data_IF_972477010222
#
_entry.id   IF_972477010222
#
_cell.length_a   1.000
_cell.length_b   1.000
_cell.length_c   1.000
_cell.angle_alpha   90.00
_cell.angle_beta   90.00
_cell.angle_gamma   90.00
#
_symmetry.space_group_name_H-M   'P 1'
#
loop_
_entity.id
_entity.type
_entity.pdbx_description
1 polymer ?
#
# COMPACT_ATOMS: atom_id res chain seq x y z
N UNK A 1 -3.77 -38.43 0.33
CA UNK A 1 -2.50 -37.79 0.21
C UNK A 1 -2.32 -36.70 -0.66
N UNK A 2 -2.88 -35.68 -1.56
CA UNK A 2 -2.25 -34.85 -2.28
C UNK A 2 -1.64 -33.49 -1.96
N UNK A 3 -0.34 -34.24 -2.29
CA UNK A 3 0.93 -32.99 -2.48
C UNK A 3 0.51 -31.84 -3.27
N UNK A 4 -0.19 -30.49 -2.67
CA UNK A 4 0.26 -29.28 -3.09
C UNK A 4 1.32 -29.01 -3.75
N UNK A 5 2.52 -29.49 -4.17
CA UNK A 5 3.23 -28.65 -4.44
C UNK A 5 2.85 -27.24 -4.97
N UNK A 6 2.42 -25.98 -4.29
CA UNK A 6 2.64 -24.41 -4.74
C UNK A 6 3.90 -24.52 -5.56
N UNK A 7 4.16 -23.67 -6.47
CA UNK A 7 5.26 -23.05 -6.67
C UNK A 7 5.84 -22.07 -5.78
N UNK A 8 7.26 -22.28 -5.13
CA UNK A 8 6.93 -21.49 -4.17
C UNK A 8 8.19 -20.31 -5.40
N UNK A 9 7.59 -19.11 -5.52
CA UNK A 9 7.74 -17.98 -6.40
C UNK A 9 8.52 -16.95 -4.94
N UNK A 10 9.55 -16.42 -5.23
CA UNK A 10 9.93 -15.60 -4.09
C UNK A 10 9.50 -14.61 -4.27
N UNK A 11 8.55 -14.28 -2.38
CA UNK A 11 7.23 -13.88 -2.16
C UNK A 11 8.48 -12.90 -1.12
N UNK A 12 7.88 -11.66 -1.03
CA UNK A 12 9.07 -10.67 -0.12
C UNK A 12 7.80 -9.94 0.92
N UNK A 13 7.85 -9.74 2.19
CA UNK A 13 6.62 -9.21 3.16
C UNK A 13 6.38 -7.89 2.51
N UNK A 14 5.02 -7.53 2.85
CA UNK A 14 4.62 -6.06 2.02
C UNK A 14 5.27 -4.72 2.95
N UNK A 15 6.01 -4.95 4.15
CA UNK A 15 6.73 -3.72 4.67
C UNK A 15 8.37 -3.81 4.12
N UNK A 16 8.78 -4.46 3.38
CA UNK A 16 10.21 -4.69 2.39
C UNK A 16 9.61 -4.49 1.13
N UNK A 17 8.58 -4.72 0.47
CA UNK A 17 8.10 -4.11 -0.92
C UNK A 17 8.03 -2.54 -0.36
N UNK A 18 7.72 -2.00 0.86
CA UNK A 18 7.07 -0.52 0.79
C UNK A 18 8.73 -0.08 0.67
N UNK A 19 9.41 -0.51 1.68
CA UNK A 19 10.80 0.20 1.48
C UNK A 19 11.44 -0.11 0.61
N UNK A 20 11.40 -0.98 -0.09
CA UNK A 20 12.19 -1.07 -1.06
C UNK A 20 11.54 0.11 -2.27
N UNK A 21 10.53 0.41 -2.56
CA UNK A 21 9.61 1.37 -3.28
C UNK A 21 10.10 2.89 -2.82
N UNK A 22 10.42 2.55 -1.46
CA UNK A 22 10.37 4.50 -0.89
C UNK A 22 12.24 4.67 -1.17
N UNK A 23 12.79 3.97 -0.52
CA UNK A 23 14.68 3.74 -0.39
C UNK A 23 14.85 4.15 -1.90
N UNK A 24 14.28 3.30 -3.12
CA UNK A 24 15.21 3.41 -4.21
C UNK A 24 14.41 4.32 -4.77
N UNK A 25 13.38 4.77 -4.87
CA UNK A 25 12.59 5.76 -5.50
C UNK A 25 13.25 7.40 -4.92
N UNK A 26 13.71 7.38 -3.75
CA UNK A 26 14.12 8.76 -2.60
C UNK A 26 14.98 8.75 -3.23
N UNK A 27 16.41 7.32 -3.36
CA UNK A 27 17.97 7.68 -4.12
C UNK A 27 17.99 7.77 -5.27
N UNK A 28 16.86 7.61 -6.19
CA UNK A 28 16.72 7.55 -7.68
C UNK A 28 16.75 9.53 -7.87
N UNK A 29 15.94 9.41 -7.21
CA UNK A 29 15.13 11.51 -7.06
C UNK A 29 16.60 12.21 -6.85
N UNK A 30 16.86 11.82 -5.48
CA UNK A 30 18.49 12.73 -4.85
C UNK A 30 19.42 12.17 -5.79
N UNK A 31 19.78 11.49 -6.18
CA UNK A 31 20.88 11.02 -7.44
C UNK A 31 20.59 11.96 -8.52
N UNK A 32 19.23 12.27 -9.41
CA UNK A 32 18.92 12.97 -10.29
C UNK A 32 19.33 14.31 -9.73
N UNK A 33 19.02 14.52 -9.13
CA UNK A 33 19.15 16.23 -8.22
C UNK A 33 20.71 16.43 -8.51
N UNK A 34 21.13 15.37 -8.08
CA UNK A 34 23.09 15.85 -7.40
C UNK A 34 23.34 15.53 -9.00
N UNK A 35 22.89 14.78 -10.19
CA UNK A 35 23.72 14.96 -11.04
C UNK A 35 23.24 16.21 -11.99
N UNK A 36 22.11 17.39 -11.85
CA UNK A 36 21.70 18.23 -12.39
C UNK A 36 22.36 19.34 -11.78
N UNK A 37 22.12 19.34 -10.45
CA UNK A 37 22.82 20.67 -9.67
C UNK A 37 24.23 20.26 -8.95
N UNK A 38 24.92 19.42 -9.13
CA UNK A 38 25.84 18.86 -8.70
C UNK A 38 25.95 19.07 -6.96
N UNK A 39 24.95 19.54 -6.00
CA UNK A 39 24.73 19.63 -4.69
C UNK A 39 23.82 18.54 -4.06
N UNK A 40 24.13 17.88 -2.95
CA UNK A 40 23.22 17.58 -2.45
C UNK A 40 22.27 18.48 -1.17
N UNK A 41 21.14 18.12 -1.67
CA UNK A 41 20.11 19.40 -0.72
C UNK A 41 19.57 18.83 0.52
N UNK A 42 19.31 18.86 1.47
CA UNK A 42 18.84 17.87 2.50
C UNK A 42 17.04 18.62 2.61
N UNK A 43 16.67 19.42 1.43
CA UNK A 43 15.15 19.98 1.60
C UNK A 43 14.67 19.29 0.51
N UNK A 44 15.51 19.06 -0.74
CA UNK A 44 14.93 18.36 -1.69
C UNK A 44 14.89 17.04 -1.78
N UNK A 45 16.00 16.51 -0.74
CA UNK A 45 15.77 14.57 -0.41
C UNK A 45 14.62 14.71 0.83
N UNK A 46 14.37 15.71 1.55
CA UNK A 46 12.66 15.64 2.07
C UNK A 46 11.63 15.94 1.48
N UNK A 47 11.82 16.62 0.19
CA UNK A 47 10.70 16.67 -0.97
C UNK A 47 10.53 15.52 -1.52
N UNK A 48 12.05 14.63 -2.15
CA UNK A 48 11.90 13.44 -2.82
C UNK A 48 11.44 11.89 -2.42
N UNK A 49 11.24 12.00 -0.95
CA UNK A 49 10.79 11.26 0.18
C UNK A 49 9.30 11.27 0.04
N UNK A 50 9.24 12.42 0.37
CA UNK A 50 7.69 12.51 0.62
C UNK A 50 6.67 12.71 -0.50
N UNK A 51 7.41 13.14 -1.36
CA UNK A 51 6.65 12.64 -3.01
C UNK A 51 6.43 10.97 -3.41
N UNK A 52 7.63 10.23 -3.01
CA UNK A 52 7.42 8.62 -3.28
C UNK A 52 6.35 8.24 -2.92
N UNK A 53 6.18 8.62 -0.97
CA UNK A 53 4.97 8.11 -0.68
C UNK A 53 3.87 8.41 -0.93
N UNK A 54 3.75 9.89 -1.46
CA UNK A 54 2.72 10.14 -1.89
C UNK A 54 1.97 9.58 -3.55
N UNK A 55 2.99 8.86 -4.04
CA UNK A 55 3.03 8.15 -5.20
C UNK A 55 2.68 6.57 -5.15
N UNK A 56 3.01 6.52 -4.09
CA UNK A 56 2.60 5.08 -3.43
C UNK A 56 1.16 4.85 -3.06
N UNK A 57 0.83 6.05 -2.24
CA UNK A 57 -0.75 6.04 -1.64
C UNK A 57 -1.36 5.95 -2.80
N UNK A 58 -1.29 7.01 -3.80
CA UNK A 58 -2.25 7.22 -5.17
C UNK A 58 -2.26 6.20 -5.49
N UNK A 59 -1.35 5.43 -5.68
CA UNK A 59 -1.31 3.73 -6.33
C UNK A 59 -2.21 2.88 -5.27
N UNK A 60 -2.14 2.69 -4.15
CA UNK A 60 -2.74 2.21 -2.95
C UNK A 60 -4.53 2.81 -3.52
N UNK A 61 -4.54 4.04 -3.53
CA UNK A 61 -5.99 4.58 -4.12
C UNK A 61 -7.06 4.22 -4.97
N UNK A 62 -5.71 3.64 -6.15
CA UNK A 62 -6.04 3.41 -7.32
C UNK A 62 -6.80 2.20 -7.02
N UNK A 63 -6.13 1.19 -5.79
CA UNK A 63 -6.46 0.16 -5.48
C UNK A 63 -7.82 0.00 -4.80
N UNK A 64 -7.93 1.24 -4.34
CA UNK A 64 -9.30 1.21 -3.20
C UNK A 64 -10.42 1.63 -4.59
N UNK A 65 -10.13 2.21 -5.26
CA UNK A 65 -11.19 1.86 -6.27
C UNK A 65 -11.51 1.01 -7.41
N UNK A 66 -10.69 0.03 -7.38
CA UNK A 66 -11.10 -0.94 -8.68
C UNK A 66 -10.83 -2.07 -8.11
N UNK A 67 -10.71 -2.20 -6.70
CA UNK A 67 -11.10 -3.28 -6.15
C UNK A 67 -11.77 -3.31 -4.72
N UNK A 68 -12.91 -2.30 -4.98
CA UNK A 68 -13.66 -2.04 -3.41
C UNK A 68 -14.47 -3.14 -3.29
N UNK A 69 -15.15 -4.07 -4.22
CA UNK A 69 -16.28 -5.35 -3.46
C UNK A 69 -15.02 -6.29 -3.10
N UNK A 70 -13.90 -6.26 -3.09
CA UNK A 70 -13.10 -7.15 -2.53
C UNK A 70 -12.55 -6.32 -1.08
N UNK A 71 -12.36 -5.41 -1.14
CA UNK A 71 -12.23 -4.19 0.42
C UNK A 71 -13.09 -4.34 1.25
N UNK A 72 -14.22 -4.24 1.06
CA UNK A 72 -15.56 -4.42 1.65
C UNK A 72 -15.69 -5.84 1.84
N UNK A 73 -15.51 -6.84 0.97
CA UNK A 73 -15.57 -8.35 1.69
C UNK A 73 -14.41 -8.59 2.65
N UNK A 74 -12.69 -8.23 2.42
CA UNK A 74 -12.33 -8.50 3.37
C UNK A 74 -12.43 -7.60 4.89
N UNK A 75 -12.86 -6.30 4.94
CA UNK A 75 -13.30 -5.48 6.15
C UNK A 75 -14.51 -6.60 6.91
N UNK A 76 -15.70 -7.08 6.03
CA UNK A 76 -16.42 -7.69 6.87
C UNK A 76 -16.14 -8.82 7.45
N UNK A 77 -15.34 -9.66 6.62
CA UNK A 77 -14.71 -10.55 7.32
C UNK A 77 -13.86 -10.65 8.36
N UNK A 78 -13.07 -9.42 8.95
CA UNK A 78 -12.24 -9.21 9.92
C UNK A 78 -12.35 -7.87 10.95
N UNK A 79 -13.41 -7.14 10.34
CA UNK A 79 -14.38 -6.22 11.43
C UNK A 79 -14.51 -7.36 13.00
N UNK A 80 -15.42 -8.13 12.94
CA UNK A 80 -15.52 -8.48 14.41
C UNK A 80 -13.83 -9.31 15.06
N UNK A 81 -13.84 -10.15 13.86
CA UNK A 81 -12.52 -10.78 15.10
C UNK A 81 -11.30 -9.82 15.40
N UNK A 82 -11.42 -8.73 14.37
CA UNK A 82 -10.17 -7.97 14.80
C UNK A 82 -10.88 -6.61 15.69
N UNK A 83 -11.67 -6.68 16.23
CA UNK A 83 -12.42 -5.50 17.25
C UNK A 83 -11.31 -5.64 18.52
N UNK A 84 -11.27 -4.13 18.79
CA UNK A 84 -9.90 -3.94 19.98
C UNK A 84 -8.68 -4.40 19.83
N UNK A 85 -8.49 -5.24 18.50
CA UNK A 85 -7.24 -6.01 18.25
C UNK A 85 -6.29 -5.23 16.44
N UNK A 86 -6.93 -3.78 16.45
CA UNK A 86 -6.78 -3.25 14.88
C UNK A 86 -5.02 -3.22 14.88
N UNK A 87 -4.36 -3.18 15.87
CA UNK A 87 -2.96 -3.11 15.67
C UNK A 87 -2.51 -4.32 15.24
N UNK A 88 -3.00 -5.56 15.77
CA UNK A 88 -2.51 -6.56 15.41
C UNK A 88 -3.14 -7.12 13.86
N UNK A 89 -4.14 -6.49 13.26
CA UNK A 89 -4.25 -6.56 11.94
C UNK A 89 -3.04 -5.59 11.31
N UNK A 90 -3.30 -4.67 11.28
CA UNK A 90 -1.69 -4.09 10.88
C UNK A 90 -1.11 -4.47 10.58
N UNK A 91 -0.22 -5.11 11.88
CA UNK A 91 1.29 -5.92 11.84
C UNK A 91 1.07 -7.13 11.29
N UNK A 92 0.06 -7.95 11.22
CA UNK A 92 -0.08 -8.99 10.21
C UNK A 92 0.16 -8.71 8.60
N UNK A 93 -0.54 -7.45 8.49
CA UNK A 93 -0.34 -6.95 6.59
C UNK A 93 0.79 -6.45 6.35
N UNK A 94 1.33 -6.19 7.38
CA UNK A 94 2.95 -5.81 7.16
C UNK A 94 3.87 -6.86 6.83
N UNK A 95 3.54 -7.86 7.58
CA UNK A 95 4.25 -9.25 7.62
C UNK A 95 3.81 -10.44 6.48
N UNK A 96 2.76 -9.89 5.89
CA UNK A 96 1.82 -10.58 4.78
C UNK A 96 3.51 -10.99 3.85
N UNK A 97 3.50 -11.97 2.96
CA UNK A 97 4.06 -12.05 1.80
C UNK A 97 3.50 -12.01 0.70
N UNK A 98 3.83 -11.09 -0.60
CA UNK A 98 3.40 -10.90 -1.60
C UNK A 98 4.69 -11.23 -2.59
N UNK A 99 4.28 -12.31 -3.21
CA UNK A 99 4.95 -12.85 -4.79
C UNK A 99 5.07 -11.64 -5.64
N UNK A 100 6.88 -11.65 -5.98
CA UNK A 100 7.11 -10.76 -6.82
C UNK A 100 6.62 -10.44 -7.58
N UNK A 101 6.01 -11.07 -8.53
CA UNK A 101 5.04 -10.77 -9.75
C UNK A 101 3.91 -10.00 -9.75
N UNK A 102 3.38 -10.56 -8.46
CA UNK A 102 2.03 -9.71 -8.07
C UNK A 102 2.00 -8.43 -7.20
N UNK A 103 3.22 -7.64 -7.10
CA UNK A 103 3.83 -6.61 -6.36
C UNK A 103 2.73 -5.48 -7.31
N UNK A 104 2.70 -5.53 -8.45
CA UNK A 104 1.99 -4.54 -8.93
C UNK A 104 0.20 -4.75 -9.08
N UNK A 105 -0.40 -5.49 -8.51
CA UNK A 105 -1.07 -5.99 -8.59
C UNK A 105 -2.07 -5.60 -7.63
N UNK A 106 -3.20 -4.36 -8.12
CA UNK A 106 -3.83 -4.04 -7.06
C UNK A 106 -4.76 -4.92 -5.54
N UNK A 107 -4.99 -6.24 -6.52
CA UNK A 107 -5.63 -6.92 -5.72
C UNK A 107 -4.55 -7.56 -4.45
N UNK A 108 -3.07 -7.04 -4.36
CA UNK A 108 -2.29 -7.12 -2.94
C UNK A 108 -2.51 -6.29 -2.21
N UNK A 109 -2.89 -4.94 -2.83
CA UNK A 109 -3.10 -4.05 -1.59
C UNK A 109 -4.40 -3.45 -1.49
N UNK A 110 -5.50 -4.46 -1.49
CA UNK A 110 -6.70 -4.30 -0.66
C UNK A 110 -6.48 -3.95 0.08
N UNK A 111 -5.07 -5.06 1.02
CA UNK A 111 -5.72 -5.47 2.63
C UNK A 111 -5.07 -4.26 3.24
N UNK A 112 -4.42 -2.99 3.03
CA UNK A 112 -4.17 -1.81 3.96
C UNK A 112 -5.57 -1.15 3.44
N UNK A 113 -6.34 -1.23 2.90
CA UNK A 113 -8.01 -0.46 2.85
C UNK A 113 -8.54 -1.00 3.93
N UNK A 114 -8.70 -2.43 3.96
CA UNK A 114 -9.89 -3.48 4.43
C UNK A 114 -8.83 -3.23 5.97
N UNK A 115 -7.77 -3.25 6.50
CA UNK A 115 -7.15 -2.92 7.19
C UNK A 115 -7.40 -1.63 8.18
N UNK A 116 -7.48 -0.37 7.04
CA UNK A 116 -7.17 0.49 7.77
C UNK A 116 -8.88 1.16 7.60
N UNK A 117 -10.21 0.04 7.36
CA UNK A 117 -11.60 0.30 7.31
C UNK A 117 -12.06 0.02 9.04
N UNK A 118 -11.10 -0.73 9.36
CA UNK A 118 -11.01 -1.06 11.27
C UNK A 118 -11.38 0.33 11.84
N UNK A 119 -10.41 1.55 11.36
CA UNK A 119 -10.29 2.41 12.37
C UNK A 119 -11.46 3.07 11.51
N UNK A 120 -11.18 3.24 10.17
CA UNK A 120 -12.62 4.81 9.21
C UNK A 120 -13.27 3.48 8.76
N UNK A 121 -14.53 2.84 8.94
CA UNK A 121 -15.26 2.06 8.41
C UNK A 121 -15.96 2.82 6.76
N UNK A 122 -15.62 4.26 6.60
CA UNK A 122 -16.02 5.13 5.55
C UNK A 122 -15.51 4.71 4.70
N UNK A 123 -14.40 3.81 4.71
CA UNK A 123 -13.12 3.50 3.47
C UNK A 123 -14.07 1.94 2.73
N UNK A 124 -14.46 1.30 3.63
CA UNK A 124 -15.67 0.39 3.08
C UNK A 124 -17.01 0.20 2.46
N UNK A 125 -16.88 1.66 2.72
CA UNK A 125 -18.52 2.52 1.69
C UNK A 125 -18.15 3.51 0.67
N UNK A 126 -18.47 3.32 -0.66
CA UNK A 126 -18.26 4.33 -1.85
C UNK A 126 -18.98 5.50 -2.05
N UNK A 127 -20.18 5.70 -0.62
CA UNK A 127 -20.71 6.70 -0.31
C UNK A 127 -19.87 7.87 0.29
N UNK A 128 -18.64 7.15 1.11
CA UNK A 128 -18.30 8.43 1.89
C UNK A 128 -17.47 9.36 1.78
N UNK A 129 -17.43 10.42 1.75
CA UNK A 129 -16.77 11.80 1.87
C UNK A 129 -15.10 11.20 1.45
N UNK A 130 -14.46 10.85 2.47
CA UNK A 130 -13.17 10.25 2.29
C UNK A 130 -13.09 9.24 1.54
N UNK A 131 -13.92 8.41 1.35
CA UNK A 131 -13.66 7.42 -0.11
C UNK A 131 -13.29 8.41 -1.07
N UNK A 132 -14.15 9.16 -1.27
CA UNK A 132 -14.39 9.56 -2.66
C UNK A 132 -13.47 10.93 -2.94
N UNK A 133 -12.86 11.46 -1.79
CA UNK A 133 -11.72 12.36 -2.05
C UNK A 133 -10.35 11.48 -2.39
N UNK A 134 -10.30 10.28 -1.54
CA UNK A 134 -8.96 9.41 -1.82
C UNK A 134 -9.18 8.75 -3.35
N UNK A 135 -10.18 8.48 -3.82
CA UNK A 135 -10.40 8.09 -5.15
C UNK A 135 -10.05 8.99 -5.97
N UNK A 136 -10.42 10.83 -5.44
CA UNK A 136 -9.95 11.22 -6.45
C UNK A 136 -8.79 11.89 -6.88
N UNK A 137 -7.62 11.51 -5.55
CA UNK A 137 -6.56 12.02 -5.13
C UNK A 137 -5.72 10.89 -6.10
N UNK A 138 -6.06 9.38 -6.08
CA UNK A 138 -5.72 8.72 -7.11
C UNK A 138 -5.37 9.02 -9.04
N UNK A 139 -6.47 9.42 -9.08
CA UNK A 139 -6.47 9.66 -11.02
C UNK A 139 -6.16 11.15 -10.90
N UNK A 140 -5.51 12.13 -10.08
CA UNK A 140 -5.56 13.63 -10.47
C UNK A 140 -4.44 14.18 -10.09
#
# INVERSE_FOLDING_TARGET
>A
MESTTEPRGLAIPTAAVIGIVIVTGTVFHTWLHQRVHGVYNPTQIGLAFFLVINVLINWWEIALMVCQDQIHAEYEATKEPYHGREMQRIGEIFARPIPLLQVLSFRQWTTIWSGYSLFDPGYSDRRSFGYNIDVGNGFT
#
